data_IF_000881758324
#
_entry.id   IF_000881758324
#
_cell.length_a   1.000
_cell.length_b   1.000
_cell.length_c   1.000
_cell.angle_alpha   90.00
_cell.angle_beta   90.00
_cell.angle_gamma   90.00
#
_symmetry.space_group_name_H-M   'P 1'
#
loop_
_entity.id
_entity.type
_entity.pdbx_description
1 polymer ?
#
# COMPACT_ATOMS: atom_id res chain seq x y z
N UNK A 1 3.65 -4.34 20.71
CA UNK A 1 3.63 -3.90 19.56
C UNK A 1 3.30 -2.57 20.36
N UNK A 2 4.75 -1.53 18.82
CA UNK A 2 4.24 0.12 18.71
C UNK A 2 3.54 0.86 19.12
N UNK A 3 2.12 0.05 18.13
CA UNK A 3 0.73 0.50 18.41
C UNK A 3 -0.11 0.39 19.78
N UNK A 4 0.48 -0.82 20.38
CA UNK A 4 -0.26 -1.29 21.84
C UNK A 4 0.00 -0.07 22.73
N UNK A 5 1.40 0.19 23.05
CA UNK A 5 1.98 1.36 23.38
C UNK A 5 1.50 2.47 23.11
N UNK A 6 1.69 2.95 21.91
CA UNK A 6 1.10 4.80 21.51
C UNK A 6 -0.64 4.51 21.70
N UNK A 7 -1.23 3.56 22.24
CA UNK A 7 -2.69 3.25 22.81
C UNK A 7 -3.61 3.96 21.28
N UNK A 8 -2.85 2.87 20.13
CA UNK A 8 -3.58 3.57 18.82
C UNK A 8 -5.06 3.74 18.38
N UNK A 9 -5.85 2.46 19.02
CA UNK A 9 -7.10 2.08 19.28
C UNK A 9 -8.14 3.59 19.56
N UNK A 10 -7.54 4.33 20.58
CA UNK A 10 -7.99 5.70 21.13
C UNK A 10 -7.60 6.41 20.34
N UNK A 11 -6.43 6.65 19.94
CA UNK A 11 -6.06 7.82 19.18
C UNK A 11 -6.63 8.24 18.09
N UNK A 12 -6.27 6.87 17.01
CA UNK A 12 -6.85 6.61 15.59
C UNK A 12 -5.83 7.61 14.58
N UNK A 13 -5.00 7.89 15.09
CA UNK A 13 -3.79 9.20 14.18
C UNK A 13 -3.45 8.60 12.60
N UNK A 14 -3.46 9.64 11.87
CA UNK A 14 -2.84 9.44 10.69
C UNK A 14 -1.57 8.88 10.43
N UNK A 15 -0.99 7.93 10.28
CA UNK A 15 0.53 7.25 9.62
C UNK A 15 1.24 7.54 8.59
N UNK A 16 2.07 8.10 8.78
CA UNK A 16 2.82 8.19 7.36
C UNK A 16 4.54 7.29 7.24
N UNK A 17 4.95 7.01 6.47
CA UNK A 17 5.83 5.83 6.79
C UNK A 17 6.45 5.56 4.82
N UNK A 18 7.83 5.08 5.03
CA UNK A 18 8.01 4.32 3.22
C UNK A 18 7.18 3.76 3.69
N UNK A 19 6.74 3.29 1.99
CA UNK A 19 5.92 1.75 1.85
C UNK A 19 6.17 0.45 2.58
N UNK A 20 7.22 0.11 2.44
CA UNK A 20 7.86 -0.66 3.00
C UNK A 20 6.99 -0.74 4.45
N UNK A 21 7.43 -0.19 5.72
CA UNK A 21 6.59 -0.02 6.31
C UNK A 21 4.93 0.12 6.34
N UNK A 22 4.39 1.09 5.70
CA UNK A 22 2.97 0.62 5.23
C UNK A 22 2.44 -0.51 4.11
N UNK A 23 3.39 -1.35 3.65
CA UNK A 23 2.58 -2.86 3.71
C UNK A 23 2.64 -3.17 4.55
N UNK A 24 3.63 -2.98 5.28
CA UNK A 24 3.49 -3.97 6.07
C UNK A 24 2.57 -4.11 7.41
N UNK A 25 1.86 -2.80 7.79
CA UNK A 25 0.93 -2.41 8.65
C UNK A 25 -0.06 -2.65 7.60
N UNK A 26 -0.30 -2.89 6.58
CA UNK A 26 -1.54 -3.19 5.65
C UNK A 26 -1.85 -4.64 5.50
N UNK A 27 -0.30 -5.62 5.89
CA UNK A 27 -0.73 -6.59 5.89
C UNK A 27 -0.52 -7.26 4.33
N UNK A 28 0.25 -6.49 3.75
CA UNK A 28 0.17 -7.01 2.38
C UNK A 28 1.55 -7.43 2.14
N UNK A 29 2.12 -8.36 1.29
CA UNK A 29 2.44 -9.52 0.55
C UNK A 29 3.59 -8.56 0.42
N UNK A 30 5.02 -8.69 0.75
CA UNK A 30 6.05 -8.14 0.00
C UNK A 30 6.15 -8.66 -1.26
N UNK A 31 7.30 -7.91 -2.29
CA UNK A 31 8.04 -8.64 -3.34
C UNK A 31 6.84 -7.68 -4.60
N UNK A 32 7.54 -8.25 -5.84
CA UNK A 32 6.99 -8.06 -6.58
C UNK A 32 5.38 -8.79 -7.46
N UNK A 33 4.25 -8.06 -6.59
CA UNK A 33 2.74 -8.48 -6.58
C UNK A 33 2.11 -8.44 -7.42
N UNK A 34 1.07 -9.16 -7.96
CA UNK A 34 0.15 -8.63 -9.07
C UNK A 34 -0.34 -7.36 -8.86
N UNK A 35 -1.17 -7.07 -7.43
CA UNK A 35 -1.61 -5.90 -7.26
C UNK A 35 -0.58 -5.07 -5.92
N UNK A 36 0.09 -4.53 -6.55
CA UNK A 36 0.87 -4.17 -5.67
C UNK A 36 0.06 -2.45 -4.54
N UNK A 37 -0.71 -2.01 -5.17
CA UNK A 37 -1.64 -1.30 -5.03
C UNK A 37 -2.19 -1.17 -3.66
N UNK A 38 -2.42 -0.55 -2.52
CA UNK A 38 -2.99 -1.12 -1.58
C UNK A 38 -4.67 -0.51 -1.50
N UNK A 39 -4.87 1.17 -2.68
CA UNK A 39 -5.97 1.73 -2.43
C UNK A 39 -6.85 1.05 -3.93
N UNK A 40 -6.49 0.56 -4.95
CA UNK A 40 -6.63 -0.43 -6.09
C UNK A 40 -6.13 -1.10 -6.70
N UNK A 41 -6.68 -2.37 -7.67
CA UNK A 41 -6.85 -3.46 -8.34
C UNK A 41 -6.17 -2.99 -9.65
N UNK A 42 -4.95 -2.30 -9.23
CA UNK A 42 -3.87 -1.76 -10.49
C UNK A 42 -3.10 -3.13 -10.56
N UNK A 43 -2.96 -4.00 -12.18
CA UNK A 43 -2.41 -5.05 -12.22
C UNK A 43 -0.97 -4.77 -12.55
N UNK A 44 -0.12 -4.91 -11.96
CA UNK A 44 1.38 -4.66 -12.37
C UNK A 44 1.96 -5.63 -13.50
N UNK A 45 1.33 -6.43 -14.07
CA UNK A 45 1.48 -7.19 -15.12
C UNK A 45 1.18 -6.97 -16.14
N UNK A 46 -0.11 -6.24 -16.37
CA UNK A 46 -0.93 -5.92 -17.27
C UNK A 46 -0.61 -4.85 -18.09
N UNK A 47 0.76 -5.63 -18.67
CA UNK A 47 1.56 -4.49 -19.66
C UNK A 47 0.96 -3.62 -20.64
N UNK A 48 -0.26 -4.80 -21.79
CA UNK A 48 -0.99 -4.39 -22.24
C UNK A 48 -1.91 -3.07 -22.08
N UNK A 49 -2.25 -2.82 -20.90
CA UNK A 49 -3.03 -2.09 -20.53
C UNK A 49 -2.62 -0.93 -19.97
N UNK A 50 -1.23 -0.96 -20.03
CA UNK A 50 -0.63 0.58 -19.03
C UNK A 50 -0.44 1.28 -19.07
N UNK A 51 -0.45 1.68 -20.91
CA UNK A 51 -0.99 3.05 -21.21
C UNK A 51 -2.23 3.75 -21.25
N UNK A 52 -3.31 2.46 -21.81
CA UNK A 52 -4.79 2.96 -22.44
C UNK A 52 -5.73 2.67 -21.02
N UNK A 53 -5.44 2.19 -19.88
CA UNK A 53 -5.93 2.00 -18.67
C UNK A 53 -5.59 3.25 -17.13
N UNK A 54 -6.56 4.14 -17.20
CA UNK A 54 -6.02 5.18 -16.00
C UNK A 54 -6.49 4.70 -15.04
N UNK A 55 -8.15 4.37 -14.97
CA UNK A 55 -8.75 3.89 -13.27
C UNK A 55 -8.60 2.37 -13.69
N UNK A 56 -8.74 2.18 -12.19
CA UNK A 56 -8.50 0.95 -11.74
C UNK A 56 -9.65 0.85 -10.45
N UNK A 57 -10.41 -0.58 -10.97
CA UNK A 57 -11.26 -0.97 -9.44
C UNK A 57 -10.61 -0.35 -8.17
N UNK A 58 -11.63 0.07 -7.36
CA UNK A 58 -10.81 0.81 -6.00
C UNK A 58 -10.86 -0.64 -5.48
N UNK A 59 -10.29 -0.78 -4.17
CA UNK A 59 -10.06 -1.86 -3.45
C UNK A 59 -11.29 -1.89 -2.65
N UNK A 60 -11.60 -3.10 -2.55
CA UNK A 60 -12.71 -3.49 -1.06
C UNK A 60 -12.89 -3.73 -0.01
N UNK A 61 -13.35 -4.63 0.48
CA UNK A 61 -12.68 -5.28 1.82
C UNK A 61 -11.21 -6.02 1.90
N UNK A 62 -10.84 -5.67 3.21
CA UNK A 62 -9.44 -6.04 2.87
C UNK A 62 -9.56 -7.53 3.41
N UNK A 63 -9.43 -8.61 2.66
CA UNK A 63 -9.83 -9.94 3.58
C UNK A 63 -8.27 -10.29 2.97
N UNK A 64 -7.71 -11.33 4.29
CA UNK A 64 -6.08 -12.08 4.14
C UNK A 64 -6.76 -13.10 3.06
N UNK A 65 -5.97 -13.53 2.46
CA UNK A 65 -5.65 -13.99 1.32
C UNK A 65 -6.59 -13.70 -0.28
N UNK A 66 -6.64 -12.69 0.29
CA UNK A 66 -7.35 -12.55 -1.26
C UNK A 66 -6.20 -11.14 -1.71
N UNK A 67 -5.97 -11.13 -3.01
CA UNK A 67 -5.41 -10.12 -3.86
C UNK A 67 -4.27 -9.93 -3.07
N UNK A 68 -3.37 -10.35 -2.85
CA UNK A 68 -1.81 -10.26 -2.34
C UNK A 68 -2.10 -9.59 -0.49
N UNK A 69 -3.16 -9.62 -0.08
CA UNK A 69 -3.32 -9.39 1.99
C UNK A 69 -2.47 -10.85 1.97
N UNK A 70 -1.90 -10.87 3.35
CA UNK A 70 -1.51 -12.36 3.68
C UNK A 70 -1.98 -12.33 5.43
N UNK A 71 -2.28 -10.67 5.80
CA UNK A 71 -2.75 -10.80 7.41
C UNK A 71 -3.14 -9.96 7.17
N UNK A 72 -3.94 -10.22 8.94
CA UNK A 72 -4.69 -8.44 8.74
C UNK A 72 -4.18 -7.71 8.93
N UNK A 73 -5.23 -6.40 8.43
CA UNK A 73 -4.72 -4.92 8.70
C UNK A 73 -4.28 -4.50 10.11
N UNK A 74 -3.27 -3.74 10.95
CA UNK A 74 -3.47 -3.05 12.17
C UNK A 74 -3.70 -1.62 12.18
N UNK A 75 -3.67 -1.20 10.79
CA UNK A 75 -4.10 0.27 10.60
C UNK A 75 -5.10 0.11 9.51
N UNK A 76 -6.10 0.85 9.71
CA UNK A 76 -7.36 1.05 8.73
C UNK A 76 -6.70 1.92 7.16
N UNK A 77 -6.58 1.39 5.63
CA UNK A 77 -6.07 2.45 4.54
C UNK A 77 -6.54 3.34 5.21
N UNK A 78 -7.70 4.20 5.05
CA UNK A 78 -8.04 5.19 5.66
C UNK A 78 -7.46 6.52 5.92
N UNK A 79 -6.69 5.52 7.32
CA UNK A 79 -5.69 6.18 8.64
C UNK A 79 -4.04 5.98 7.71
N UNK A 80 -3.85 5.66 6.35
CA UNK A 80 -2.38 5.39 5.99
C UNK A 80 -2.40 7.48 5.15
N UNK A 81 -1.40 7.40 5.55
CA UNK A 81 -0.61 9.09 4.51
C UNK A 81 0.51 8.38 3.53
N UNK A 82 0.21 8.67 2.14
CA UNK A 82 1.67 8.24 1.52
C UNK A 82 2.13 9.48 1.18
N UNK A 83 3.45 8.81 1.41
CA UNK A 83 4.67 9.39 1.70
C UNK A 83 5.41 10.40 0.59
N UNK A 84 4.92 11.84 0.97
CA UNK A 84 5.39 12.79 -0.35
C UNK A 84 6.52 13.14 -0.91
N UNK A 85 7.29 12.25 0.53
CA UNK A 85 8.76 12.15 -0.43
C UNK A 85 9.45 11.49 -1.16
N UNK A 86 8.89 10.01 -0.67
CA UNK A 86 9.58 9.07 -1.16
C UNK A 86 8.92 8.12 -2.55
N UNK A 87 7.94 8.79 -2.92
CA UNK A 87 7.55 8.73 -4.46
C UNK A 87 8.59 9.67 -5.29
N UNK A 88 8.69 10.67 -5.30
CA UNK A 88 9.83 11.09 -6.57
C UNK A 88 10.64 10.70 -6.09
N UNK A 89 11.20 10.09 -5.24
CA UNK A 89 12.45 10.13 -4.86
C UNK A 89 12.78 8.22 -6.01
N UNK A 90 11.89 7.60 -5.25
CA UNK A 90 12.01 6.25 -6.27
C UNK A 90 11.69 6.42 -7.73
N UNK A 91 10.89 7.33 -8.03
CA UNK A 91 10.85 7.83 -9.17
C UNK A 91 12.26 8.36 -10.35
N UNK A 92 12.95 9.13 -9.77
CA UNK A 92 13.75 10.13 -10.56
C UNK A 92 14.89 8.69 -10.19
N UNK A 93 15.21 7.77 -8.88
CA UNK A 93 16.09 6.32 -9.15
C UNK A 93 16.01 5.89 -10.56
N UNK A 94 14.65 5.46 -10.67
CA UNK A 94 14.57 4.75 -12.21
C UNK A 94 15.13 5.44 -13.26
N UNK A 95 15.05 6.82 -13.74
CA UNK A 95 16.03 7.28 -14.63
C UNK A 95 16.95 7.83 -14.69
N UNK A 96 17.83 7.76 -13.40
CA UNK A 96 19.59 7.89 -13.35
C UNK A 96 19.94 6.70 -13.77
N UNK A 97 19.18 5.69 -13.83
CA UNK A 97 19.56 4.19 -14.95
C UNK A 97 20.43 4.11 -16.04
#
# INVERSE_FOLDING_TARGET
MIFEKSNYQEHRWMVCGDFKMLIMLLGHQAGYTKYPCFLCLWDSRARDLYWTKTDWSLRGAITPGETNFINTTLVPPEKVLLPPLHIPLELMKQFIK
#
